data_IF_647759533657
#
_entry.id   IF_647759533657
#
_cell.length_a   1.000
_cell.length_b   1.000
_cell.length_c   1.000
_cell.angle_alpha   90.00
_cell.angle_beta   90.00
_cell.angle_gamma   90.00
#
_symmetry.space_group_name_H-M   'P 1'
#
loop_
_entity.id
_entity.type
_entity.pdbx_description
1 polymer ?
#
# COMPACT_ATOMS: atom_id res chain seq x y z
N UNK A 1 -24.80 -17.74 11.85
CA UNK A 1 -23.81 -16.93 11.78
C UNK A 1 -24.09 -16.48 10.22
N UNK A 2 -22.90 -14.87 9.88
CA UNK A 2 -22.72 -14.73 8.60
C UNK A 2 -21.74 -15.86 8.50
N UNK A 3 -22.12 -16.48 7.16
CA UNK A 3 -20.91 -17.11 6.16
C UNK A 3 -19.93 -16.24 6.09
N UNK A 4 -18.65 -15.84 6.25
CA UNK A 4 -17.59 -15.14 5.84
C UNK A 4 -17.56 -16.02 4.51
N UNK A 5 -18.01 -15.08 3.36
CA UNK A 5 -17.88 -15.88 2.14
C UNK A 5 -15.91 -15.70 1.99
N UNK A 6 -15.53 -16.71 1.98
CA UNK A 6 -14.31 -17.24 1.46
C UNK A 6 -13.26 -16.21 0.21
N UNK A 7 -14.23 -15.25 0.23
CA UNK A 7 -13.86 -14.78 -1.18
C UNK A 7 -12.91 -13.24 -0.51
N UNK A 8 -13.76 -12.63 0.47
CA UNK A 8 -12.75 -11.97 1.12
C UNK A 8 -11.52 -11.32 1.66
N UNK A 9 -10.97 -10.65 1.52
CA UNK A 9 -9.18 -10.94 1.68
C UNK A 9 -8.80 -9.46 2.38
N UNK A 10 -8.15 -9.54 3.38
CA UNK A 10 -7.58 -8.73 4.10
C UNK A 10 -5.94 -8.09 3.24
N UNK A 11 -6.47 -7.25 2.78
CA UNK A 11 -5.27 -6.41 2.18
C UNK A 11 -4.04 -5.50 2.40
N UNK A 12 -2.94 -5.50 2.72
CA UNK A 12 -2.37 -4.55 3.19
C UNK A 12 -1.63 -3.75 1.70
N UNK A 13 -2.53 -2.38 1.74
CA UNK A 13 -1.51 -1.21 0.58
C UNK A 13 -0.63 -1.09 1.20
N UNK A 14 0.22 -0.44 0.38
CA UNK A 14 1.70 -0.07 0.53
C UNK A 14 1.75 1.23 -0.20
N UNK A 15 2.15 2.22 0.45
CA UNK A 15 3.01 3.82 -0.42
C UNK A 15 3.96 4.71 0.45
N UNK A 16 4.91 4.38 0.27
CA UNK A 16 5.85 5.24 1.52
C UNK A 16 5.31 4.77 2.39
N UNK A 17 5.25 5.97 3.80
CA UNK A 17 5.28 5.60 4.82
C UNK A 17 4.38 4.93 5.81
N UNK A 18 3.20 4.73 4.34
CA UNK A 18 1.77 4.40 4.92
C UNK A 18 1.42 2.96 4.38
N UNK A 19 0.71 2.14 5.63
CA UNK A 19 0.12 1.06 4.87
C UNK A 19 -1.87 1.23 4.76
N UNK A 20 -2.54 0.90 4.14
CA UNK A 20 -3.92 1.25 4.13
C UNK A 20 -4.30 -0.59 3.91
N UNK A 21 -5.45 -0.72 5.19
CA UNK A 21 -5.70 -2.06 4.88
C UNK A 21 -7.09 -1.77 4.58
N UNK A 22 -7.35 -2.80 3.66
CA UNK A 22 -9.20 -2.92 3.09
C UNK A 22 -9.39 -3.96 3.09
N UNK A 23 -10.52 -4.78 3.17
CA UNK A 23 -11.24 -5.36 3.00
C UNK A 23 -11.50 -5.69 1.49
N UNK A 24 -11.40 -6.87 0.65
CA UNK A 24 -11.25 -6.62 -0.71
C UNK A 24 -12.20 -8.10 -0.86
N UNK A 25 -13.34 -8.44 -2.18
CA UNK A 25 -13.90 -8.99 -2.39
C UNK A 25 -12.75 -9.45 -3.63
N UNK A 26 -12.23 -10.89 -3.78
CA UNK A 26 -11.96 -11.18 -4.47
C UNK A 26 -12.44 -11.91 -6.16
N UNK A 27 -13.60 -11.54 -5.83
CA UNK A 27 -14.89 -11.56 -7.49
C UNK A 27 -14.60 -10.14 -7.89
N UNK A 28 -14.53 -8.90 -7.12
CA UNK A 28 -14.68 -7.73 -7.29
C UNK A 28 -13.44 -7.67 -8.35
N UNK A 29 -13.62 -5.99 -9.42
CA UNK A 29 -12.71 -4.89 -10.65
C UNK A 29 -11.87 -5.02 -10.10
N UNK A 30 -10.93 -5.05 -10.10
CA UNK A 30 -9.65 -3.62 -10.03
C UNK A 30 -9.97 -2.27 -9.95
N UNK A 31 -10.67 -1.82 -10.74
CA UNK A 31 -11.46 -0.56 -10.88
C UNK A 31 -12.14 -0.28 -9.57
N UNK A 32 -13.13 -1.34 -9.32
CA UNK A 32 -13.55 -0.92 -7.70
C UNK A 32 -13.23 -0.74 -6.84
N UNK A 33 -12.24 -1.65 -7.15
CA UNK A 33 -10.73 -1.35 -5.58
C UNK A 33 -10.12 -0.51 -5.70
N UNK A 34 -9.71 0.12 -6.74
CA UNK A 34 -8.65 1.56 -7.32
C UNK A 34 -9.80 2.59 -6.71
N UNK A 35 -11.28 2.60 -7.20
CA UNK A 35 -11.85 3.56 -6.60
C UNK A 35 -12.12 3.60 -5.25
N UNK A 36 -12.20 2.81 -4.61
CA UNK A 36 -12.07 2.39 -3.35
C UNK A 36 -11.04 3.22 -2.46
N UNK A 37 -9.84 2.28 -2.71
CA UNK A 37 -8.47 3.18 -2.24
C UNK A 37 -8.38 4.30 -2.20
N UNK A 38 -8.84 5.29 -3.89
CA UNK A 38 -8.51 6.80 -3.83
C UNK A 38 -9.44 7.29 -3.12
N UNK A 39 -10.92 6.71 -2.50
CA UNK A 39 -11.74 7.59 -1.79
C UNK A 39 -10.98 7.72 -0.49
N UNK A 40 -10.46 6.13 -0.03
CA UNK A 40 -9.84 6.78 1.46
C UNK A 40 -8.64 7.29 1.44
N UNK A 41 -7.63 7.35 0.57
CA UNK A 41 -6.48 8.22 0.14
C UNK A 41 -6.74 9.95 0.10
N UNK A 42 -7.73 10.21 -0.34
CA UNK A 42 -8.25 11.48 -0.63
C UNK A 42 -8.89 12.14 1.02
N UNK A 43 -9.77 11.20 1.19
CA UNK A 43 -10.51 11.00 3.07
C UNK A 43 -9.30 11.59 4.05
N UNK A 44 -7.98 10.44 3.95
CA UNK A 44 -7.39 10.43 5.43
C UNK A 44 -6.26 10.81 4.82
N UNK A 45 -5.48 11.35 3.51
CA UNK A 45 -4.55 12.12 3.60
C UNK A 45 -4.29 13.22 2.89
N UNK A 46 -5.62 14.27 3.06
CA UNK A 46 -5.67 15.10 2.16
C UNK A 46 -4.61 16.49 1.49
N UNK A 47 -3.34 16.48 2.11
CA UNK A 47 -1.97 16.99 2.41
C UNK A 47 -0.92 15.95 1.67
N UNK A 48 -1.34 14.83 1.42
CA UNK A 48 -0.98 13.95 0.44
C UNK A 48 -0.08 12.65 1.47
N UNK A 49 0.68 12.09 0.96
CA UNK A 49 1.24 10.59 1.54
C UNK A 49 2.30 10.76 1.84
N UNK A 50 3.25 10.83 2.81
CA UNK A 50 4.87 10.92 3.04
C UNK A 50 5.28 9.99 2.60
N UNK A 51 6.57 9.88 2.04
CA UNK A 51 7.24 9.16 1.09
C UNK A 51 8.32 8.39 1.66
N UNK A 52 8.85 9.13 3.12
CA UNK A 52 9.18 8.12 4.46
C UNK A 52 9.72 8.77 5.34
N UNK A 53 9.65 8.33 6.62
CA UNK A 53 9.66 8.75 8.08
C UNK A 53 10.44 9.96 8.13
N UNK A 54 12.14 10.20 7.76
CA UNK A 54 12.91 10.98 7.58
C UNK A 54 12.65 12.26 6.69
N UNK A 55 12.03 12.47 6.11
CA UNK A 55 11.97 13.39 5.14
C UNK A 55 10.18 14.49 5.30
N UNK A 56 10.00 15.56 5.01
CA UNK A 56 8.77 15.82 5.15
C UNK A 56 8.41 16.04 3.42
N UNK A 57 9.17 15.02 2.82
CA UNK A 57 8.47 15.11 1.03
C UNK A 57 6.96 14.21 1.35
N UNK A 58 6.17 14.93 0.21
CA UNK A 58 4.67 14.06 0.34
C UNK A 58 4.32 14.00 -1.34
N UNK A 59 3.68 12.80 -1.72
CA UNK A 59 3.30 12.55 -3.37
C UNK A 59 1.81 13.22 -2.75
N UNK A 60 1.03 13.97 -3.72
CA UNK A 60 -0.06 14.35 -3.60
C UNK A 60 -1.24 13.34 -3.99
N UNK A 61 -2.26 13.33 -3.47
CA UNK A 61 -2.97 12.05 -3.86
C UNK A 61 -3.90 12.65 -5.18
N UNK A 62 -3.58 11.96 -6.47
CA UNK A 62 -4.15 12.92 -7.82
C UNK A 62 -5.62 12.65 -7.47
N UNK A 63 -6.67 13.51 -8.42
CA UNK A 63 -8.17 14.07 -8.45
C UNK A 63 -8.71 13.42 -9.80
N UNK A 64 -10.07 13.22 -9.51
CA UNK A 64 -10.30 12.83 -10.88
C UNK A 64 -10.14 10.79 -10.51
N UNK A 65 -10.42 10.10 -11.77
CA UNK A 65 -10.43 9.01 -12.81
C UNK A 65 -9.30 8.81 -13.18
N UNK A 66 -8.72 7.95 -11.95
CA UNK A 66 -7.05 7.58 -12.02
C UNK A 66 -6.90 6.43 -11.86
N UNK A 67 -5.72 5.98 -12.48
CA UNK A 67 -5.19 4.40 -13.06
C UNK A 67 -4.59 4.00 -11.82
N UNK A 68 -4.16 2.94 -11.17
CA UNK A 68 -3.40 2.69 -10.36
C UNK A 68 -2.59 1.63 -10.78
N UNK A 69 -0.80 1.63 -10.97
CA UNK A 69 -0.22 0.26 -10.72
C UNK A 69 -0.23 -0.80 -9.33
N UNK A 70 -0.20 -1.33 -9.37
CA UNK A 70 0.00 -2.69 -8.68
C UNK A 70 1.13 -3.90 -8.64
N UNK A 71 1.65 -3.69 -7.46
CA UNK A 71 2.88 -5.07 -7.34
C UNK A 71 2.35 -5.67 -5.92
N UNK A 72 3.46 -6.80 -6.53
CA UNK A 72 3.06 -7.92 -4.99
C UNK A 72 4.93 -7.83 -4.29
N UNK A 73 4.67 -8.18 -3.56
CA UNK A 73 6.70 -8.35 -3.17
C UNK A 73 7.38 -9.82 -3.40
N UNK A 74 8.22 -9.23 -3.92
CA UNK A 74 9.14 -10.37 -4.35
C UNK A 74 9.18 -11.75 -3.55
N UNK A 75 9.51 -11.02 -2.03
CA UNK A 75 9.66 -11.95 -1.03
C UNK A 75 8.85 -11.25 0.28
N UNK A 76 7.37 -11.99 0.77
CA UNK A 76 6.19 -11.52 1.52
C UNK A 76 6.79 -11.42 2.89
N UNK A 77 8.21 -11.85 3.40
CA UNK A 77 8.45 -12.06 4.42
C UNK A 77 9.92 -11.06 4.82
N UNK A 78 10.38 -10.73 3.26
CA UNK A 78 11.40 -9.75 3.07
C UNK A 78 10.92 -8.32 2.37
N UNK A 79 10.37 -7.50 2.46
CA UNK A 79 10.23 -6.39 1.72
C UNK A 79 11.29 -5.81 1.02
N UNK A 80 12.39 -5.82 1.12
CA UNK A 80 13.68 -5.08 0.99
C UNK A 80 14.47 -5.70 -0.51
N UNK A 81 13.52 -7.02 -0.88
CA UNK A 81 13.57 -7.69 -1.80
C UNK A 81 13.17 -7.15 -3.32
N UNK A 82 12.42 -6.10 -2.84
CA UNK A 82 11.65 -5.68 -4.49
C UNK A 82 10.30 -5.99 -4.47
N UNK A 83 9.64 -5.24 -5.55
CA UNK A 83 8.43 -5.39 -5.76
C UNK A 83 7.90 -6.02 -7.38
N UNK A 84 7.33 -7.11 -7.85
CA UNK A 84 7.32 -7.55 -9.11
C UNK A 84 5.83 -6.99 -9.50
N UNK A 85 5.80 -6.34 -10.15
CA UNK A 85 4.26 -5.46 -11.01
C UNK A 85 3.35 -6.39 -11.57
N UNK A 86 2.33 -6.24 -11.38
CA UNK A 86 1.12 -7.09 -12.04
C UNK A 86 0.63 -6.61 -13.19
N UNK A 87 0.34 -7.09 -13.83
CA UNK A 87 -0.48 -6.66 -14.89
C UNK A 87 -1.91 -6.71 -14.79
N UNK A 88 -2.69 -5.82 -14.56
CA UNK A 88 -3.20 -5.74 -14.46
C UNK A 88 -4.84 -4.77 -14.95
N UNK A 89 -5.71 -4.89 -15.71
CA UNK A 89 -6.87 -4.14 -16.27
C UNK A 89 -7.87 -3.79 -15.66
N UNK A 90 -8.38 -3.30 -15.72
CA UNK A 90 -10.07 -2.49 -14.81
C UNK A 90 -11.10 -3.61 -14.34
N UNK A 91 -10.94 -4.46 -15.62
CA UNK A 91 -11.96 -5.43 -15.60
C UNK A 91 -11.19 -6.98 -14.94
N UNK A 92 -10.13 -7.03 -14.45
CA UNK A 92 -10.01 -7.99 -14.05
C UNK A 92 -9.75 -8.13 -12.63
N UNK A 93 -9.86 -9.66 -11.76
CA UNK A 93 -10.48 -9.63 -10.65
C UNK A 93 -9.09 -10.10 -9.56
N UNK A 94 -8.93 -9.74 -8.54
CA UNK A 94 -7.73 -9.85 -7.67
C UNK A 94 -7.48 -11.17 -7.31
N UNK A 95 -8.46 -12.30 -7.45
CA UNK A 95 -7.90 -13.62 -7.08
C UNK A 95 -7.49 -14.25 -8.46
N UNK A 96 -7.48 -13.71 -9.39
CA UNK A 96 -6.72 -14.22 -10.47
C UNK A 96 -5.44 -13.64 -10.68
N UNK A 97 -5.24 -12.80 -10.00
CA UNK A 97 -4.09 -11.78 -10.56
C UNK A 97 -2.87 -11.84 -8.40
N UNK A 98 -3.64 -13.10 -8.18
CA UNK A 98 -2.59 -13.70 -7.09
C UNK A 98 -2.49 -12.92 -5.62
N UNK A 99 -3.69 -12.05 -5.69
CA UNK A 99 -4.21 -11.22 -3.99
C UNK A 99 -4.80 -13.21 -3.64
N UNK A 100 -4.18 -12.70 -1.82
CA UNK A 100 -4.86 -14.01 -0.95
C UNK A 100 -5.11 -12.90 0.12
N UNK A 101 -5.14 -13.72 1.06
CA UNK A 101 -6.00 -13.18 2.47
C UNK A 101 -4.51 -12.62 3.17
N UNK A 102 -4.85 -11.60 3.78
CA UNK A 102 -3.29 -11.02 4.41
C UNK A 102 -2.02 -10.67 3.37
N UNK A 103 -2.92 -10.45 1.69
CA UNK A 103 -1.36 -10.05 1.25
C UNK A 103 -1.23 -8.66 1.04
N UNK A 104 0.26 -8.38 0.93
CA UNK A 104 0.93 -7.01 0.85
C UNK A 104 1.00 -6.50 -0.57
N UNK A 105 0.55 -5.73 -0.66
CA UNK A 105 0.41 -4.52 -2.31
C UNK A 105 1.27 -3.70 -2.37
N UNK A 106 2.09 -3.22 -3.36
CA UNK A 106 2.37 -2.16 -3.02
C UNK A 106 1.75 -1.52 -4.74
N UNK A 107 1.23 0.32 -4.62
CA UNK A 107 0.76 0.59 -5.58
C UNK A 107 1.35 1.56 -6.39
N UNK A 108 1.42 2.48 -7.54
CA UNK A 108 1.63 3.73 -7.68
C UNK A 108 0.80 4.23 -8.52
N UNK A 109 1.05 5.61 -8.81
CA UNK A 109 0.40 6.76 -9.29
C UNK A 109 0.70 6.96 -10.87
N UNK A 110 1.88 6.36 -11.21
CA UNK A 110 2.30 6.04 -12.45
C UNK A 110 2.06 4.35 -13.23
N UNK A 111 0.71 4.47 -13.79
CA UNK A 111 0.53 3.23 -14.50
C UNK A 111 1.39 2.80 -15.33
N UNK A 112 2.19 3.59 -16.32
CA UNK A 112 3.11 3.62 -17.42
C UNK A 112 4.50 3.34 -17.07
N UNK A 113 4.98 4.09 -16.05
CA UNK A 113 6.22 3.61 -15.67
C UNK A 113 6.42 3.61 -14.16
N UNK A 114 5.51 2.45 -13.61
CA UNK A 114 5.25 2.46 -12.01
C UNK A 114 6.68 2.40 -11.26
N UNK A 115 6.74 3.27 -10.18
CA UNK A 115 7.73 3.03 -8.99
C UNK A 115 7.02 2.86 -8.01
N UNK A 116 7.36 1.28 -7.32
CA UNK A 116 6.58 1.05 -5.99
C UNK A 116 7.64 1.30 -5.21
N UNK A 117 7.10 3.06 -4.40
CA UNK A 117 7.58 3.62 -3.19
C UNK A 117 7.45 2.84 -2.22
N UNK A 118 8.02 2.23 -1.25
CA UNK A 118 7.47 2.06 0.19
C UNK A 118 8.73 1.90 0.85
N UNK A 119 8.33 2.67 2.14
CA UNK A 119 9.06 3.05 3.18
C UNK A 119 9.29 1.65 3.98
N UNK A 120 10.56 0.77 4.32
CA UNK A 120 10.52 -0.49 5.09
C UNK A 120 11.94 -0.17 6.29
N UNK A 121 11.21 0.41 7.41
CA UNK A 121 11.43 0.54 8.75
C UNK A 121 12.68 -0.15 8.98
N UNK A 122 13.81 0.27 9.39
CA UNK A 122 14.88 -1.01 9.62
C UNK A 122 15.09 -0.52 11.29
N UNK A 123 15.36 -1.38 11.91
CA UNK A 123 15.89 -1.34 13.36
C UNK A 123 16.65 -0.51 13.66
N UNK A 124 17.67 -0.37 13.05
CA UNK A 124 18.52 1.55 13.31
C UNK A 124 18.16 2.30 13.28
N UNK A 125 16.47 2.62 12.62
CA UNK A 125 16.07 3.65 12.40
C UNK A 125 15.65 4.21 13.78
N UNK A 126 15.14 3.12 14.38
CA UNK A 126 14.74 3.04 16.02
C UNK A 126 15.51 3.41 17.50
N UNK A 127 16.89 3.19 17.05
CA UNK A 127 17.94 3.83 17.91
C UNK A 127 17.99 5.08 18.07
N UNK A 128 17.95 5.73 17.05
CA UNK A 128 18.27 7.27 16.97
C UNK A 128 17.14 8.14 18.08
N UNK A 129 16.23 7.74 18.74
CA UNK A 129 14.83 8.48 19.39
C UNK A 129 15.58 7.70 21.05
N UNK A 130 16.06 7.43 21.79
CA UNK A 130 16.57 6.72 23.02
C UNK A 130 17.82 7.34 23.79
N UNK A 131 18.40 8.58 23.22
CA UNK A 131 19.56 9.08 23.39
C UNK A 131 19.28 10.72 24.23
N UNK A 132 17.86 10.64 24.78
CA UNK A 132 17.67 12.33 25.96
C UNK A 132 17.67 12.23 26.60
N UNK A 133 16.78 10.81 27.30
CA UNK A 133 16.52 10.73 28.25
C UNK A 133 17.27 10.23 29.29
N UNK A 134 18.48 11.04 30.12
CA UNK A 134 19.54 10.31 31.03
C UNK A 134 20.49 11.70 31.39
N UNK A 135 20.51 12.81 32.39
CA UNK A 135 21.73 13.50 32.93
C UNK A 135 20.58 15.18 33.53
N UNK A 136 20.00 15.11 34.51
CA UNK A 136 20.12 15.92 35.19
C UNK A 136 20.47 15.23 36.86
N UNK A 137 21.51 15.56 37.60
CA UNK A 137 21.62 14.77 38.79
C UNK A 137 21.53 16.07 39.98
#
# INVERSE_FOLDING_TARGET
MPQIDETFFSVRFKYGAHTILMFVDGQQQFSEITASLLEVLRDRFPDGLTINHTSPETTAVPEGDVRLAFALPVNAADLTQGWKSIKVSDSDIPVAKGFKDNCIVAFSFDPDEPEFLVDIPTLDDELEDEEGMGSDA
#
